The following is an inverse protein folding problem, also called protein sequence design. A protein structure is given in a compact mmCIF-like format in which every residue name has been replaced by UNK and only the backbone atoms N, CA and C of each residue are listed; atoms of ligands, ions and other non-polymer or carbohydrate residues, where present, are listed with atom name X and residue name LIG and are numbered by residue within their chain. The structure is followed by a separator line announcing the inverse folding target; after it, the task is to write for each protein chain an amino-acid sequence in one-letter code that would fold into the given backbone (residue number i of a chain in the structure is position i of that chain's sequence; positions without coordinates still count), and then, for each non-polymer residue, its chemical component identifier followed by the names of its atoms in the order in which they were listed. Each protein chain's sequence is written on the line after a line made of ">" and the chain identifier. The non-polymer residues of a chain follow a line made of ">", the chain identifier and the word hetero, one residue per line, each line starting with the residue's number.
data_IF_787372926948
#
_entry.id   IF_787372926948
#
_cell.length_a   1.000
_cell.length_b   1.000
_cell.length_c   1.000
_cell.angle_alpha   90.00
_cell.angle_beta   90.00
_cell.angle_gamma   90.00
#
_symmetry.space_group_name_H-M   'P 1'
#
loop_
_entity.id
_entity.type
_entity.pdbx_description
1 polymer ?
#
# COMPACT_ATOMS: atom_id res chain seq x y z
N UNK A 1 37.46 -74.13 -37.31
CA UNK A 1 37.07 -73.05 -37.49
C UNK A 1 35.57 -72.31 -36.60
N UNK A 2 36.20 -71.96 -35.55
CA UNK A 2 35.29 -71.38 -34.44
C UNK A 2 34.77 -69.65 -34.65
N UNK A 3 33.41 -69.65 -34.78
CA UNK A 3 32.69 -68.24 -34.98
C UNK A 3 32.17 -68.24 -33.42
N UNK A 4 33.12 -67.31 -32.77
CA UNK A 4 32.53 -66.64 -31.58
C UNK A 4 31.18 -65.30 -31.82
N UNK A 5 30.28 -65.74 -31.03
CA UNK A 5 29.47 -64.59 -30.97
C UNK A 5 29.45 -64.15 -29.62
N UNK A 6 30.06 -62.82 -29.43
CA UNK A 6 29.19 -61.81 -28.60
C UNK A 6 29.37 -60.71 -28.85
N UNK A 7 27.61 -61.07 -28.98
CA UNK A 7 26.46 -59.93 -29.34
C UNK A 7 26.59 -59.02 -27.88
N UNK A 8 27.43 -57.54 -27.80
CA UNK A 8 26.72 -56.78 -27.02
C UNK A 8 25.75 -56.25 -26.62
N UNK A 9 24.75 -56.32 -26.09
CA UNK A 9 23.54 -55.79 -25.88
C UNK A 9 24.18 -54.38 -24.95
N UNK A 10 24.01 -53.21 -25.67
CA UNK A 10 24.20 -52.00 -24.90
C UNK A 10 22.93 -51.55 -24.40
N UNK A 11 22.11 -51.51 -23.14
CA UNK A 11 21.35 -51.33 -22.69
C UNK A 11 21.67 -49.13 -22.56
N UNK A 12 20.94 -48.98 -23.53
CA UNK A 12 20.75 -47.38 -23.02
C UNK A 12 20.02 -46.88 -22.11
N UNK A 13 20.36 -46.69 -21.03
CA UNK A 13 19.60 -46.36 -19.86
C UNK A 13 19.74 -45.10 -19.98
N UNK A 14 18.24 -44.70 -20.70
CA UNK A 14 17.54 -43.15 -20.64
C UNK A 14 17.20 -43.20 -19.37
N UNK A 15 17.92 -41.71 -19.02
CA UNK A 15 18.01 -41.07 -17.13
C UNK A 15 16.70 -40.16 -18.10
N UNK A 16 15.04 -40.40 -17.76
CA UNK A 16 14.47 -39.79 -17.46
C UNK A 16 15.33 -38.75 -15.97
N UNK A 17 15.44 -37.48 -16.86
CA UNK A 17 15.36 -36.03 -15.95
C UNK A 17 13.82 -36.04 -15.61
N UNK A 18 13.83 -35.65 -14.07
CA UNK A 18 12.42 -35.11 -13.90
C UNK A 18 12.37 -34.13 -14.56
N UNK A 19 11.29 -34.30 -15.28
CA UNK A 19 10.97 -32.47 -15.92
C UNK A 19 10.70 -31.80 -14.74
N UNK A 20 11.56 -30.66 -15.19
CA UNK A 20 11.94 -29.66 -14.13
C UNK A 20 10.26 -28.73 -14.59
N UNK A 21 9.34 -28.96 -14.21
CA UNK A 21 7.95 -28.04 -14.50
C UNK A 21 8.27 -26.46 -14.68
N UNK A 22 8.46 -26.05 -15.79
CA UNK A 22 8.52 -25.35 -16.25
C UNK A 22 7.80 -24.15 -14.99
N UNK A 23 8.85 -23.47 -14.01
CA UNK A 23 8.00 -22.69 -13.41
C UNK A 23 7.05 -21.00 -14.25
N UNK A 24 5.86 -21.19 -14.52
CA UNK A 24 5.10 -20.35 -14.66
C UNK A 24 6.21 -18.81 -14.36
N UNK A 25 5.71 -17.89 -15.36
CA UNK A 25 6.38 -16.48 -14.99
C UNK A 25 5.37 -15.56 -15.40
N UNK A 26 5.16 -14.33 -14.05
CA UNK A 26 4.61 -13.24 -14.19
C UNK A 26 5.33 -12.22 -14.73
N UNK A 27 4.51 -10.91 -15.15
CA UNK A 27 4.82 -10.19 -15.66
C UNK A 27 4.75 -8.74 -14.69
N UNK A 28 5.85 -8.73 -14.10
CA UNK A 28 5.50 -7.70 -12.84
C UNK A 28 4.79 -6.43 -13.38
N UNK A 29 4.55 -5.17 -11.92
CA UNK A 29 4.03 -3.43 -13.01
C UNK A 29 5.40 -2.84 -13.53
N UNK A 30 6.38 -3.23 -14.09
CA UNK A 30 7.41 -2.69 -14.69
C UNK A 30 8.19 -3.67 -15.89
N UNK A 31 7.36 -4.81 -16.25
CA UNK A 31 7.54 -5.13 -17.45
C UNK A 31 8.56 -6.76 -17.13
N UNK A 32 9.23 -7.12 -15.48
CA UNK A 32 10.03 -7.89 -15.72
C UNK A 32 9.30 -9.11 -15.51
N UNK A 33 10.05 -10.12 -16.25
CA UNK A 33 9.61 -11.28 -16.10
C UNK A 33 9.94 -11.92 -14.77
N UNK A 34 9.03 -12.36 -13.85
CA UNK A 34 9.31 -13.13 -12.50
C UNK A 34 8.95 -14.62 -12.65
N UNK A 35 9.95 -15.48 -12.01
CA UNK A 35 9.70 -16.66 -12.36
C UNK A 35 8.91 -16.99 -10.79
N UNK A 36 7.80 -17.54 -10.83
CA UNK A 36 6.72 -18.00 -9.89
C UNK A 36 7.49 -19.49 -9.68
N UNK A 37 7.54 -19.64 -7.96
CA UNK A 37 7.81 -20.58 -8.11
C UNK A 37 6.64 -21.76 -7.79
N UNK A 38 6.55 -23.17 -7.85
CA UNK A 38 5.71 -24.10 -8.37
C UNK A 38 4.65 -24.32 -7.12
N UNK A 39 5.30 -23.50 -5.54
CA UNK A 39 4.26 -23.07 -4.49
C UNK A 39 5.22 -22.24 -3.73
N UNK A 40 4.29 -21.72 -3.20
CA UNK A 40 4.61 -19.99 -2.26
C UNK A 40 3.75 -20.50 -1.42
N UNK A 41 4.87 -20.88 -0.33
CA UNK A 41 4.47 -20.45 1.51
C UNK A 41 5.00 -19.13 2.26
N UNK A 42 6.06 -18.59 1.70
CA UNK A 42 6.83 -18.02 2.40
C UNK A 42 7.44 -16.64 1.86
N UNK A 43 6.24 -15.33 1.84
CA UNK A 43 6.64 -14.00 1.51
C UNK A 43 7.10 -13.07 1.99
N UNK A 44 8.80 -12.51 1.80
CA UNK A 44 8.60 -11.80 2.09
C UNK A 44 8.46 -9.99 1.79
N UNK A 45 7.25 -9.35 2.06
CA UNK A 45 7.34 -7.62 2.37
C UNK A 45 8.45 -6.87 2.37
N UNK A 46 8.44 -6.13 1.08
CA UNK A 46 9.79 -5.34 0.93
C UNK A 46 9.82 -4.12 1.85
N UNK A 47 8.30 -3.79 2.13
CA UNK A 47 8.07 -3.16 2.75
C UNK A 47 6.54 -2.50 3.41
N UNK A 48 6.77 -1.40 3.86
CA UNK A 48 5.33 -1.65 5.02
C UNK A 48 3.98 -1.74 3.77
N UNK A 49 3.87 -0.61 2.70
CA UNK A 49 2.28 -1.20 1.65
C UNK A 49 2.45 -2.74 0.77
N UNK A 50 3.40 -3.13 0.54
CA UNK A 50 3.69 -4.97 0.15
C UNK A 50 3.26 -5.97 1.29
N UNK A 51 3.76 -5.29 2.72
CA UNK A 51 2.53 -6.03 3.80
C UNK A 51 1.73 -6.09 4.37
N UNK A 52 1.11 -5.19 3.84
CA UNK A 52 -0.45 -4.36 4.09
C UNK A 52 -1.36 -5.29 2.65
N UNK A 53 -0.75 -5.18 1.29
CA UNK A 53 -1.46 -5.52 0.79
C UNK A 53 -0.99 -7.16 0.90
N UNK A 54 -0.16 -7.44 0.85
CA UNK A 54 -0.31 -9.09 1.01
C UNK A 54 -1.30 -9.75 2.02
N UNK A 55 -0.97 -8.84 3.57
CA UNK A 55 -1.91 -9.59 4.23
C UNK A 55 -3.59 -9.05 4.07
N UNK A 56 -3.88 -8.40 3.30
CA UNK A 56 -5.22 -8.03 2.62
C UNK A 56 -5.63 -9.32 1.58
N UNK A 57 -4.64 -10.12 0.86
CA UNK A 57 -4.84 -11.23 -0.15
C UNK A 57 -4.81 -12.43 0.58
N UNK A 58 -3.44 -13.00 1.01
CA UNK A 58 -2.97 -14.30 1.41
C UNK A 58 -2.24 -13.98 3.20
N UNK A 59 -2.64 -13.75 4.17
CA UNK A 59 -2.16 -13.33 5.62
C UNK A 59 -1.45 -14.36 5.76
N UNK A 60 -2.06 -16.03 5.21
CA UNK A 60 -0.75 -17.15 5.83
C UNK A 60 0.39 -17.04 5.04
N UNK A 61 0.65 -16.23 4.06
CA UNK A 61 1.97 -16.53 3.26
C UNK A 61 2.46 -15.29 4.03
N UNK A 62 2.30 -14.27 4.37
CA UNK A 62 3.39 -13.21 4.88
C UNK A 62 3.97 -13.28 6.11
N UNK A 63 5.57 -13.48 5.62
CA UNK A 63 6.51 -13.86 6.48
C UNK A 63 6.71 -13.42 8.24
N UNK A 64 5.97 -11.89 7.59
CA UNK A 64 6.45 -11.19 9.17
C UNK A 64 5.99 -9.88 8.78
N UNK A 65 6.64 -8.91 9.53
CA UNK A 65 6.15 -7.40 9.61
C UNK A 65 7.05 -6.66 9.38
N UNK A 66 7.55 -5.62 8.52
CA UNK A 66 8.22 -4.66 8.64
C UNK A 66 8.90 -4.05 9.82
N UNK A 67 7.86 -3.64 10.67
CA UNK A 67 8.10 -3.32 12.19
C UNK A 67 6.94 -4.25 12.87
N UNK A 68 7.53 -4.26 14.07
CA UNK A 68 5.93 -4.93 15.01
C UNK A 68 4.75 -4.13 15.34
N UNK A 69 4.27 -4.72 15.33
CA UNK A 69 2.69 -4.10 15.33
C UNK A 69 2.56 -3.61 16.55
N UNK A 70 1.95 -2.35 16.83
CA UNK A 70 1.04 -2.28 18.24
C UNK A 70 -0.09 -3.03 18.46
N UNK A 71 -0.18 -3.22 19.89
CA UNK A 71 -1.28 -3.94 20.54
C UNK A 71 -2.50 -3.41 20.14
N UNK A 72 -3.03 -2.05 19.74
CA UNK A 72 -4.03 -1.27 19.17
C UNK A 72 -4.29 -1.83 17.94
N UNK A 73 -3.30 -1.94 17.08
CA UNK A 73 -3.11 -2.27 15.62
C UNK A 73 -4.17 -3.72 15.88
N UNK A 74 -3.69 -4.25 16.30
CA UNK A 74 -3.75 -5.86 16.68
C UNK A 74 -5.09 -5.90 16.98
N UNK A 75 -5.90 -4.84 17.23
CA UNK A 75 -7.05 -5.14 17.54
C UNK A 75 -8.26 -5.09 16.45
N UNK A 76 -7.72 -4.77 15.42
CA UNK A 76 -8.39 -4.86 14.12
C UNK A 76 -7.36 -5.50 12.93
N UNK A 77 -6.87 -6.66 12.89
CA UNK A 77 -6.15 -7.49 12.27
C UNK A 77 -6.22 -9.06 12.85
N UNK A 78 -6.24 -10.09 12.48
CA UNK A 78 -6.02 -11.15 12.43
C UNK A 78 -5.01 -11.50 13.64
N UNK A 79 -5.42 -11.70 14.80
CA UNK A 79 -3.91 -12.07 16.13
C UNK A 79 -2.97 -12.52 15.76
N UNK A 80 -3.49 -14.15 14.73
CA UNK A 80 -2.08 -15.13 14.71
C UNK A 80 -1.10 -14.17 13.98
N UNK A 81 -1.35 -13.33 12.73
CA UNK A 81 -1.35 -12.66 12.25
C UNK A 81 -0.34 -11.24 12.62
N UNK A 82 -0.92 -10.44 13.10
CA UNK A 82 -0.66 -9.28 13.93
C UNK A 82 0.81 -9.57 14.58
N UNK A 83 0.69 -10.82 14.92
CA UNK A 83 1.79 -10.89 16.08
C UNK A 83 2.99 -11.49 15.76
N UNK A 84 2.75 -11.74 14.26
CA UNK A 84 4.40 -12.60 13.05
C UNK A 84 5.39 -11.76 13.90
N UNK A 85 6.64 -12.05 13.79
CA UNK A 85 7.87 -11.31 14.04
C UNK A 85 8.30 -10.22 12.94
N UNK A 86 8.96 -8.89 13.69
CA UNK A 86 9.50 -8.36 12.61
C UNK A 86 10.85 -8.50 12.00
N UNK A 87 10.18 -8.32 10.30
CA UNK A 87 11.62 -9.15 9.33
C UNK A 87 12.35 -7.93 8.84
N UNK A 88 12.00 -6.65 9.56
CA UNK A 88 12.55 -5.76 8.97
C UNK A 88 12.52 -4.96 7.40
N UNK A 89 12.82 -3.84 6.52
CA UNK A 89 12.15 -3.88 5.47
C UNK A 89 13.73 -3.48 4.36
N UNK A 90 13.52 -3.79 2.84
CA UNK A 90 14.38 -2.83 2.14
C UNK A 90 14.01 -1.88 1.38
N UNK A 91 12.83 -1.90 1.55
CA UNK A 91 12.26 -0.60 1.02
C UNK A 91 11.42 0.80 1.88
N UNK A 92 11.51 1.91 1.33
CA UNK A 92 10.89 3.18 2.67
C UNK A 92 12.19 3.74 3.14
N UNK A 93 11.41 4.09 4.19
CA UNK A 93 12.35 4.96 4.97
C UNK A 93 13.25 4.17 5.64
N UNK A 94 14.22 4.41 5.91
CA UNK A 94 15.17 3.53 7.26
C UNK A 94 15.18 1.78 6.75
N UNK A 95 15.85 1.96 5.63
CA UNK A 95 16.14 -0.07 5.61
C UNK A 95 16.66 -0.48 6.88
N UNK A 96 16.10 -1.68 7.52
CA UNK A 96 15.88 -2.37 8.43
C UNK A 96 16.87 -3.66 8.31
N UNK A 97 16.34 -4.23 7.37
CA UNK A 97 17.01 -5.69 6.81
C UNK A 97 17.87 -5.50 5.70
N UNK A 98 19.00 -6.35 5.99
CA UNK A 98 19.80 -6.70 4.90
C UNK A 98 19.76 -7.97 4.34
N UNK A 99 20.21 -8.02 3.20
CA UNK A 99 20.20 -9.16 2.63
C UNK A 99 20.45 -10.85 3.25
N UNK A 100 21.49 -10.47 4.20
CA UNK A 100 21.94 -12.23 5.01
C UNK A 100 20.14 -11.73 6.03
N UNK A 101 19.74 -11.12 6.76
CA UNK A 101 18.66 -11.42 7.09
C UNK A 101 17.70 -11.94 6.13
N UNK A 102 17.50 -11.47 5.35
CA UNK A 102 16.35 -11.89 4.27
C UNK A 102 16.37 -13.48 3.74
N UNK A 103 17.90 -13.81 3.39
CA UNK A 103 18.09 -14.99 2.83
C UNK A 103 18.29 -15.75 3.94
N UNK A 104 18.04 -15.51 5.21
CA UNK A 104 18.12 -16.72 6.50
C UNK A 104 16.79 -16.94 6.85
N UNK A 105 15.92 -16.11 6.33
CA UNK A 105 14.28 -16.42 5.93
C UNK A 105 13.77 -17.25 5.07
N UNK A 106 14.88 -17.37 4.25
CA UNK A 106 14.29 -18.12 2.79
C UNK A 106 12.97 -17.77 2.74
N UNK A 107 12.70 -16.72 2.10
CA UNK A 107 11.49 -16.62 1.15
C UNK A 107 11.64 -17.30 -0.43
N UNK A 108 10.08 -17.51 -0.39
CA UNK A 108 9.83 -17.92 -1.79
C UNK A 108 9.95 -17.25 -3.09
N UNK A 109 9.68 -15.82 -1.88
CA UNK A 109 8.97 -14.85 -3.09
C UNK A 109 9.77 -13.77 -2.33
N UNK A 110 9.63 -12.45 -2.71
CA UNK A 110 10.17 -11.31 -2.29
C UNK A 110 8.85 -10.40 -3.50
N UNK A 111 7.76 -9.01 -2.62
CA UNK A 111 6.83 -8.38 -2.66
C UNK A 111 7.05 -7.35 -2.56
N UNK A 112 7.36 -6.10 -3.54
CA UNK A 112 7.31 -4.83 -2.86
C UNK A 112 5.96 -3.82 -3.69
N UNK A 113 5.66 -2.93 -3.21
CA UNK A 113 4.28 -2.22 -3.29
C UNK A 113 4.75 -0.47 -3.36
N UNK A 114 4.80 -0.17 -4.29
CA UNK A 114 4.97 1.65 -4.10
C UNK A 114 4.82 1.94 -5.46
N UNK A 115 5.98 2.77 -5.55
CA UNK A 115 6.68 3.41 -6.70
C UNK A 115 7.32 2.75 -7.94
N UNK A 116 7.32 3.43 -8.75
CA UNK A 116 7.93 2.38 -10.18
C UNK A 116 8.43 3.28 -10.72
N UNK A 117 9.21 4.20 -10.23
CA UNK A 117 10.14 4.61 -11.44
C UNK A 117 11.67 3.87 -10.89
N UNK A 118 12.65 4.65 -11.47
CA UNK A 118 13.65 3.85 -11.56
C UNK A 118 14.91 3.66 -10.43
N UNK A 119 14.59 4.11 -9.20
CA UNK A 119 15.56 3.70 -8.37
C UNK A 119 14.54 2.46 -7.74
N UNK A 120 13.26 1.70 -7.05
CA UNK A 120 12.75 0.83 -6.78
C UNK A 120 12.96 -0.72 -8.14
N UNK A 121 12.65 -0.18 -9.66
CA UNK A 121 12.94 -0.79 -10.50
C UNK A 121 14.81 -1.32 -10.10
N UNK A 122 15.69 -0.84 -10.11
CA UNK A 122 17.12 -1.39 -9.77
C UNK A 122 17.50 -1.91 -8.67
N UNK A 123 16.21 -1.40 -7.78
CA UNK A 123 16.57 -2.31 -6.41
C UNK A 123 16.22 -3.38 -6.61
N UNK A 124 15.19 -3.59 -7.00
CA UNK A 124 14.29 -5.13 -7.18
C UNK A 124 14.95 -5.51 -8.10
N UNK A 125 16.37 -5.61 -9.26
CA UNK A 125 16.61 -6.34 -10.10
C UNK A 125 18.28 -6.80 -9.20
N UNK A 126 18.51 -5.33 -8.67
CA UNK A 126 19.58 -6.04 -7.74
C UNK A 126 19.58 -6.87 -6.69
N UNK A 127 18.52 -6.82 -6.27
CA UNK A 127 18.46 -7.26 -4.70
C UNK A 127 17.89 -9.22 -5.18
N UNK A 128 17.29 -9.46 -6.70
CA UNK A 128 17.19 -10.69 -7.12
C UNK A 128 18.53 -11.06 -7.61
N UNK A 129 19.46 -10.73 -8.06
CA UNK A 129 20.57 -10.74 -8.53
C UNK A 129 21.43 -11.77 -7.58
N UNK A 130 21.42 -11.00 -6.01
CA UNK A 130 22.48 -11.27 -5.50
C UNK A 130 21.89 -12.17 -4.62
N UNK A 131 20.40 -12.00 -4.46
CA UNK A 131 19.84 -13.34 -3.31
C UNK A 131 19.03 -14.35 -4.08
N UNK A 132 19.12 -14.66 -5.38
CA UNK A 132 18.31 -16.09 -6.51
C UNK A 132 17.04 -15.66 -6.17
N UNK A 133 16.46 -14.84 -5.05
CA UNK A 133 14.88 -15.04 -4.60
C UNK A 133 14.38 -14.26 -5.88
N UNK A 134 12.82 -14.36 -6.50
CA UNK A 134 11.96 -14.18 -7.06
C UNK A 134 11.43 -12.97 -6.68
N UNK A 135 11.77 -11.39 -7.27
CA UNK A 135 11.32 -9.74 -6.38
C UNK A 135 10.29 -9.39 -7.62
N UNK A 136 9.33 -9.31 -6.85
CA UNK A 136 8.21 -8.59 -7.71
C UNK A 136 7.91 -6.95 -7.40
N UNK A 137 7.87 -6.01 -8.42
CA UNK A 137 8.16 -4.79 -7.88
C UNK A 137 6.31 -4.77 -8.50
N UNK A 138 5.45 -4.37 -7.86
CA UNK A 138 3.83 -3.79 -7.90
C UNK A 138 3.48 -2.44 -7.88
N UNK A 139 3.04 -1.35 -8.78
CA UNK A 139 2.54 -0.12 -8.53
C UNK A 139 1.40 -0.24 -7.94
N UNK A 140 1.80 0.52 -6.67
CA UNK A 140 0.95 1.20 -5.87
C UNK A 140 -0.29 2.10 -5.96
N UNK A 141 -0.41 2.60 -7.29
CA UNK A 141 -0.96 3.74 -7.73
C UNK A 141 -2.37 3.36 -7.75
N UNK A 142 -3.41 4.03 -7.75
CA UNK A 142 -4.89 4.11 -7.45
C UNK A 142 -5.15 3.22 -9.25
N UNK A 143 -4.38 4.04 -10.28
CA UNK A 143 -4.89 3.55 -11.58
C UNK A 143 -4.23 2.25 -11.89
N UNK A 144 -3.31 1.98 -11.22
CA UNK A 144 -2.59 0.31 -11.43
C UNK A 144 -3.38 -0.72 -10.10
N UNK A 145 -3.63 -0.16 -9.47
CA UNK A 145 -3.93 -1.15 -7.88
C UNK A 145 -4.82 -2.11 -8.18
N UNK A 146 -5.59 -2.28 -9.06
CA UNK A 146 -6.76 -3.31 -9.54
C UNK A 146 -5.77 -3.96 -10.25
N UNK A 147 -5.18 -3.90 -11.20
CA UNK A 147 -4.21 -5.07 -12.01
C UNK A 147 -2.90 -5.02 -10.56
N UNK A 148 -2.31 -4.71 -9.71
CA UNK A 148 -1.34 -5.18 -8.92
C UNK A 148 -2.01 -6.49 -7.80
N UNK A 149 -3.32 -6.09 -7.52
CA UNK A 149 -4.00 -7.49 -6.93
C UNK A 149 -4.10 -8.61 -7.83
N UNK A 150 -4.36 -7.93 -8.89
CA UNK A 150 -4.27 -9.61 -9.95
C UNK A 150 -2.84 -9.89 -10.30
N UNK A 151 -2.03 -9.57 -10.50
CA UNK A 151 -0.92 -9.92 -10.66
C UNK A 151 -0.10 -10.37 -9.47
N UNK A 152 -0.40 -9.72 -7.98
CA UNK A 152 -0.26 -10.55 -7.03
C UNK A 152 -1.14 -11.67 -6.98
N UNK A 153 -2.08 -12.22 -7.24
CA UNK A 153 -3.07 -13.18 -7.43
C UNK A 153 -2.64 -14.06 -8.03
N UNK A 154 -2.30 -13.72 -8.92
CA UNK A 154 -1.06 -14.76 -9.78
C UNK A 154 0.24 -15.12 -9.59
N UNK A 155 1.35 -14.64 -9.20
CA UNK A 155 2.19 -14.92 -7.88
C UNK A 155 2.33 -15.48 -7.02
N UNK A 156 1.18 -15.65 -6.48
CA UNK A 156 0.92 -16.21 -5.04
C UNK A 156 -0.35 -17.60 -5.30
N UNK A 157 -0.40 -17.52 -6.28
CA UNK A 157 -1.90 -18.74 -6.68
C UNK A 157 -3.05 -18.47 -5.79
N UNK A 158 -3.45 -17.47 -5.66
CA UNK A 158 -4.63 -16.88 -5.40
C UNK A 158 -5.80 -16.01 -5.72
N UNK A 159 -5.51 -16.53 -7.74
CA UNK A 159 -6.42 -15.68 -8.12
C UNK A 159 -7.92 -15.28 -7.88
N UNK A 160 -8.52 -16.19 -7.41
CA UNK A 160 -9.83 -15.83 -6.95
C UNK A 160 -10.37 -15.17 -6.01
N UNK A 161 -9.86 -14.93 -4.84
CA UNK A 161 -9.01 -14.05 -3.73
C UNK A 161 -8.97 -12.48 -4.40
N UNK A 162 -7.50 -12.71 -5.02
CA UNK A 162 -6.84 -11.30 -5.88
C UNK A 162 -8.20 -10.82 -6.36
N UNK A 163 -9.12 -11.53 -7.49
CA UNK A 163 -10.03 -11.21 -8.60
C UNK A 163 -11.20 -10.14 -7.54
N UNK A 164 -11.56 -10.48 -6.20
CA UNK A 164 -12.93 -10.09 -5.58
C UNK A 164 -12.42 -8.62 -4.59
N UNK A 165 -10.89 -8.78 -4.69
CA UNK A 165 -10.41 -7.49 -3.88
C UNK A 165 -10.06 -6.01 -5.11
N UNK A 166 -9.57 -7.13 -6.54
CA UNK A 166 -9.52 -5.89 -7.27
C UNK A 166 -10.48 -5.23 -7.98
N UNK A 167 -11.64 -6.46 -7.95
CA UNK A 167 -13.61 -5.25 -8.15
C UNK A 167 -13.44 -5.01 -6.98
N UNK A 168 -13.19 -4.55 -5.86
CA UNK A 168 -13.61 -4.01 -4.65
C UNK A 168 -13.03 -2.21 -5.25
N UNK A 169 -11.61 -2.42 -5.45
CA UNK A 169 -11.44 -1.43 -5.90
C UNK A 169 -11.42 -0.89 -7.11
N UNK A 170 -11.82 -1.51 -8.28
CA UNK A 170 -12.42 -1.18 -9.47
C UNK A 170 -13.51 -0.45 -9.39
N UNK A 171 -14.92 -1.12 -8.28
CA UNK A 171 -16.07 -0.45 -8.06
C UNK A 171 -15.83 1.22 -7.09
N UNK A 172 -14.91 0.65 -6.17
CA UNK A 172 -14.60 2.44 -5.24
C UNK A 172 -14.20 3.29 -6.21
N UNK A 173 -12.81 2.70 -7.22
CA UNK A 173 -12.14 4.12 -7.95
C UNK A 173 -13.43 4.35 -9.00
N UNK A 174 -13.96 3.91 -9.63
CA UNK A 174 -15.45 3.76 -10.14
C UNK A 174 -15.89 4.94 -9.93
N UNK A 175 -17.18 4.52 -8.20
CA UNK A 175 -17.91 5.26 -7.55
C UNK A 175 -17.41 6.68 -7.76
N UNK A 176 -16.29 6.95 -6.61
CA UNK A 176 -15.35 8.01 -6.52
C UNK A 176 -15.61 9.08 -7.68
N UNK A 177 -14.51 8.93 -8.58
CA UNK A 177 -14.33 9.61 -9.86
C UNK A 177 -15.57 9.89 -10.78
N UNK A 178 -16.18 9.07 -10.45
CA UNK A 178 -17.79 9.65 -11.63
C UNK A 178 -18.56 10.69 -10.87
N UNK A 179 -19.12 10.28 -9.57
CA UNK A 179 -19.23 11.36 -8.83
C UNK A 179 -18.66 12.79 -8.83
N UNK A 180 -17.40 12.52 -9.17
CA UNK A 180 -16.96 14.05 -9.20
C UNK A 180 -16.76 14.25 -10.49
N UNK A 181 -17.15 13.58 -11.69
CA UNK A 181 -16.49 13.50 -12.72
C UNK A 181 -16.84 15.33 -13.51
N UNK A 182 -17.83 15.77 -12.90
CA UNK A 182 -18.52 17.02 -13.22
C UNK A 182 -17.71 18.63 -13.04
N UNK A 183 -16.82 17.70 -11.62
CA UNK A 183 -16.08 18.89 -10.93
C UNK A 183 -14.70 19.32 -11.40
N UNK A 184 -14.69 20.45 -11.97
CA UNK A 184 -13.46 20.93 -12.71
C UNK A 184 -12.31 21.37 -11.89
N UNK A 185 -10.77 20.97 -12.81
CA UNK A 185 -9.76 21.08 -11.75
C UNK A 185 -9.70 22.53 -10.30
N UNK A 186 -10.14 23.40 -10.58
CA UNK A 186 -10.63 24.86 -10.33
C UNK A 186 -11.85 24.95 -9.44
N UNK A 187 -12.67 24.20 -9.56
CA UNK A 187 -13.67 24.00 -8.46
C UNK A 187 -13.42 23.12 -7.38
N UNK A 188 -12.46 22.38 -7.82
CA UNK A 188 -11.71 21.07 -6.41
C UNK A 188 -11.45 21.75 -5.32
N UNK A 189 -11.66 21.70 -4.22
CA UNK A 189 -11.28 22.13 -2.73
C UNK A 189 -9.82 22.20 -3.09
N UNK A 190 -9.11 22.69 -2.24
CA UNK A 190 -7.60 23.08 -2.17
C UNK A 190 -7.26 22.74 -0.78
N UNK A 191 -6.61 21.87 -0.72
CA UNK A 191 -6.04 20.75 0.21
C UNK A 191 -4.33 20.80 0.35
N UNK A 192 -4.27 20.85 1.64
CA UNK A 192 -2.83 20.77 1.92
C UNK A 192 -3.10 19.81 2.93
N UNK A 193 -1.75 19.18 2.67
CA UNK A 193 -1.70 17.82 3.84
C UNK A 193 -0.53 18.22 4.71
N UNK A 194 -0.82 18.15 5.87
CA UNK A 194 -0.25 18.20 7.44
C UNK A 194 0.44 17.20 7.58
N UNK A 195 2.16 16.85 7.88
CA UNK A 195 2.63 15.86 8.54
C UNK A 195 4.28 16.61 9.36
N UNK A 196 3.72 15.42 10.40
CA UNK A 196 4.91 16.05 11.48
C UNK A 196 3.97 16.81 12.35
N UNK A 197 4.63 16.93 14.00
CA UNK A 197 3.66 17.65 15.14
C UNK A 197 3.67 19.52 14.66
N UNK A 198 4.44 20.09 13.76
CA UNK A 198 4.14 21.17 13.76
C UNK A 198 3.71 21.17 12.43
N UNK A 199 3.30 20.53 11.32
CA UNK A 199 1.63 20.13 10.08
C UNK A 199 2.99 20.75 8.93
N UNK A 200 4.27 21.31 8.80
CA UNK A 200 5.02 21.72 7.88
C UNK A 200 6.04 20.88 7.22
N UNK A 201 5.34 19.26 7.40
CA UNK A 201 6.00 18.33 6.29
C UNK A 201 4.90 18.36 5.48
N UNK A 202 4.84 18.48 3.59
CA UNK A 202 3.97 18.11 2.60
C UNK A 202 4.19 16.84 1.48
N UNK A 203 2.93 16.42 1.19
CA UNK A 203 3.53 15.71 -0.32
C UNK A 203 3.62 16.94 -1.42
N UNK A 204 4.46 16.80 -2.15
CA UNK A 204 4.56 17.57 -3.59
C UNK A 204 3.72 16.76 -4.22
N UNK A 205 3.31 17.17 -5.76
CA UNK A 205 2.21 16.87 -7.33
C UNK A 205 3.11 15.45 -7.36
N UNK A 206 2.26 14.52 -7.68
CA UNK A 206 2.44 13.47 -8.07
C UNK A 206 3.56 12.34 -7.06
N UNK A 207 3.60 12.92 -6.07
CA UNK A 207 3.96 12.00 -4.97
C UNK A 207 2.26 10.68 -4.63
N UNK A 208 2.74 9.46 -4.46
CA UNK A 208 2.29 8.44 -4.03
C UNK A 208 1.49 9.23 -2.72
N UNK A 209 2.19 9.99 -1.60
CA UNK A 209 1.52 10.00 -0.22
C UNK A 209 0.35 11.28 -0.41
N UNK A 210 0.17 11.79 -1.72
CA UNK A 210 -1.10 12.69 -1.74
C UNK A 210 -1.95 12.58 -2.93
N UNK A 211 -1.94 11.26 -3.13
CA UNK A 211 -2.67 10.63 -4.41
C UNK A 211 -4.32 10.82 -4.32
N UNK A 212 -4.59 10.34 -2.89
CA UNK A 212 -5.82 10.23 -2.46
C UNK A 212 -6.36 11.46 -2.44
N UNK A 213 -5.34 12.49 -1.89
CA UNK A 213 -6.02 14.28 -2.18
C UNK A 213 -6.01 14.34 -4.02
N UNK A 214 -4.96 14.53 -4.37
CA UNK A 214 -4.97 14.62 -5.84
C UNK A 214 -5.96 14.23 -6.97
N UNK A 215 -6.61 13.19 -6.36
CA UNK A 215 -7.87 12.25 -6.81
C UNK A 215 -9.27 12.79 -7.26
N UNK A 216 -9.04 13.33 -5.69
CA UNK A 216 -10.34 14.15 -5.57
C UNK A 216 -10.59 15.23 -4.88
N UNK A 217 -9.23 16.04 -4.71
CA UNK A 217 -9.11 17.83 -4.53
C UNK A 217 -7.99 18.20 -5.23
N UNK A 218 -7.71 19.67 -4.57
CA UNK A 218 -6.70 20.20 -5.17
C UNK A 218 -5.54 20.48 -4.05
N UNK A 219 -4.25 19.51 -4.61
CA UNK A 219 -3.22 19.79 -3.39
C UNK A 219 -2.65 21.13 -4.13
N UNK A 220 -2.89 22.07 -2.59
CA UNK A 220 -1.98 23.52 -3.15
C UNK A 220 -0.36 22.90 -3.03
N UNK A 221 0.17 22.17 -2.84
CA UNK A 221 1.43 22.10 -3.00
C UNK A 221 1.95 21.00 -4.01
N UNK A 222 1.10 20.53 -5.02
CA UNK A 222 1.17 19.94 -6.57
C UNK A 222 1.71 20.89 -7.76
N UNK A 223 1.86 21.82 -7.37
CA UNK A 223 2.73 22.72 -7.91
C UNK A 223 4.47 22.45 -8.37
N UNK A 224 4.87 21.68 -7.86
CA UNK A 224 6.48 21.47 -7.54
C UNK A 224 6.08 19.53 -8.32
N UNK A 225 6.92 18.70 -8.77
CA UNK A 225 6.76 17.92 -8.58
C UNK A 225 7.89 16.98 -7.72
N UNK A 226 7.41 15.75 -6.64
CA UNK A 226 8.48 14.90 -6.23
C UNK A 226 7.90 14.26 -5.11
N UNK A 227 8.59 14.06 -3.97
CA UNK A 227 7.85 13.38 -2.65
C UNK A 227 7.61 13.86 -1.55
N UNK A 228 8.29 14.06 -0.76
CA UNK A 228 7.61 14.72 0.87
C UNK A 228 8.67 15.94 1.02
N UNK A 229 8.65 16.76 1.11
CA UNK A 229 9.30 18.16 1.25
C UNK A 229 8.89 18.98 2.94
N UNK A 230 9.74 19.86 3.35
CA UNK A 230 9.56 20.78 4.09
C UNK A 230 8.83 21.69 3.60
N UNK A 231 8.23 22.63 4.25
CA UNK A 231 7.68 24.09 4.01
C UNK A 231 7.64 24.97 4.99
N UNK A 232 7.55 26.20 4.76
CA UNK A 232 7.48 27.10 5.77
C UNK A 232 5.57 27.64 5.96
N UNK A 233 6.09 27.98 6.98
CA UNK A 233 4.64 28.54 7.34
C UNK A 233 4.21 29.64 6.74
N UNK A 234 4.72 30.55 6.03
CA UNK A 234 4.44 31.78 5.11
C UNK A 234 4.23 30.98 3.86
N UNK A 235 4.77 29.82 3.36
CA UNK A 235 4.09 29.08 2.02
C UNK A 235 2.81 28.54 2.81
N UNK A 236 2.33 28.11 3.54
CA UNK A 236 0.46 27.64 3.56
C UNK A 236 0.38 28.79 3.66
N UNK A 237 0.53 30.12 4.35
CA UNK A 237 -0.22 31.49 4.67
C UNK A 237 -0.33 31.99 2.92
N UNK A 238 0.35 31.18 2.03
CA UNK A 238 0.33 31.86 0.76
C UNK A 238 -0.65 31.14 0.08
N UNK A 239 -0.85 29.23 0.37
CA UNK A 239 -1.33 29.05 -0.48
C UNK A 239 -2.46 29.24 0.52
N UNK A 240 -2.76 29.36 1.61
CA UNK A 240 -4.25 29.77 2.55
C UNK A 240 -5.37 28.23 1.57
N UNK A 241 -4.91 27.27 2.36
CA UNK A 241 -6.01 25.89 1.45
C UNK A 241 -7.52 26.41 2.49
N UNK A 242 -8.17 25.39 1.67
CA UNK A 242 -9.47 25.60 2.13
C UNK A 242 -9.65 24.09 3.48
N UNK A 243 -9.05 23.26 2.98
CA UNK A 243 -9.13 22.00 3.92
C UNK A 243 -7.38 21.86 4.43
N UNK A 244 -7.26 21.26 5.74
CA UNK A 244 -6.18 20.51 5.93
C UNK A 244 -6.43 19.74 6.35
N UNK A 245 -5.61 18.29 5.85
CA UNK A 245 -5.77 16.91 6.24
C UNK A 245 -4.67 16.51 7.17
N UNK A 246 -4.35 15.93 8.28
CA UNK A 246 -2.84 15.43 8.94
C UNK A 246 -3.32 14.00 9.27
N UNK A 247 -2.60 13.66 9.46
CA UNK A 247 -2.02 12.29 10.50
C UNK A 247 -1.61 12.40 11.31
N UNK A 248 -1.17 13.42 11.81
CA UNK A 248 -0.43 13.69 12.77
C UNK A 248 -1.22 14.54 14.18
N UNK A 249 -1.86 13.72 15.25
CA UNK A 249 -2.45 14.10 16.20
C UNK A 249 -1.55 15.41 16.99
N UNK A 250 -0.73 15.35 17.45
CA UNK A 250 -0.27 16.57 18.24
C UNK A 250 -0.56 17.67 17.26
N UNK A 251 -0.05 17.79 16.17
CA UNK A 251 -0.71 18.96 15.18
C UNK A 251 -2.31 19.24 15.24
N UNK A 252 -2.72 18.59 14.84
CA UNK A 252 -4.53 18.19 15.09
C UNK A 252 -5.09 19.11 16.37
N UNK A 253 -4.52 18.81 17.63
CA UNK A 253 -4.94 19.12 18.77
C UNK A 253 -4.22 20.62 18.55
N UNK A 254 -3.04 20.90 18.28
CA UNK A 254 -2.01 22.15 18.56
C UNK A 254 -3.13 23.31 17.79
N UNK A 255 -2.90 22.96 16.40
CA UNK A 255 -2.71 24.24 15.06
C UNK A 255 -4.43 25.32 15.25
N UNK A 256 -5.36 24.89 15.84
CA UNK A 256 -6.25 25.71 16.05
C UNK A 256 -5.91 26.60 17.39
N UNK A 257 -5.42 26.87 18.32
CA UNK A 257 -4.37 27.87 19.18
C UNK A 257 -3.38 28.16 18.59
N UNK A 258 -2.72 28.01 17.85
CA UNK A 258 -1.27 27.94 17.42
C UNK A 258 -1.49 29.53 16.22
N UNK A 259 -1.21 30.71 17.36
CA UNK A 259 -1.05 32.13 16.09
C UNK A 259 -0.40 31.99 14.95
N UNK A 260 0.35 30.75 14.57
CA UNK A 260 1.05 31.52 13.50
C UNK A 260 -0.23 30.40 12.28
N UNK A 261 -1.26 29.58 12.65
CA UNK A 261 -1.74 29.26 11.96
C UNK A 261 -3.01 29.72 11.85
N UNK A 262 -3.62 30.99 12.52
CA UNK A 262 -4.57 31.82 13.15
C UNK A 262 -5.38 32.38 11.38
N UNK A 263 -4.58 32.72 10.99
CA UNK A 263 -4.89 33.61 9.48
C UNK A 263 -5.18 32.77 8.33
N UNK A 264 -4.39 31.03 8.43
CA UNK A 264 -4.83 30.44 7.27
C UNK A 264 -6.66 29.97 7.51
N UNK A 265 -7.48 29.96 6.31
CA UNK A 265 -8.76 29.91 6.28
C UNK A 265 -9.31 28.80 6.50
N UNK A 266 -8.36 27.53 6.47
CA UNK A 266 -8.50 25.83 6.81
C UNK A 266 -8.88 25.71 8.61
N UNK A 267 -8.31 26.14 8.89
CA UNK A 267 -8.20 27.03 10.58
C UNK A 267 -9.22 27.55 11.23
N UNK A 268 -9.25 28.66 10.06
CA UNK A 268 -10.95 29.29 10.68
C UNK A 268 -12.24 28.92 10.74
N UNK A 269 -11.70 28.54 9.45
CA UNK A 269 -13.08 27.94 8.94
C UNK A 269 -13.41 26.38 9.60
N UNK A 270 -12.40 26.00 10.83
CA UNK A 270 -13.13 25.17 11.59
C UNK A 270 -12.63 23.75 10.18
N UNK A 271 -12.23 23.48 9.06
CA UNK A 271 -11.59 22.68 8.23
C UNK A 271 -10.17 22.11 8.42
N UNK A 272 -9.87 21.54 9.55
CA UNK A 272 -8.86 20.70 9.84
C UNK A 272 -9.35 19.58 10.16
N UNK A 273 -9.06 18.08 9.75
CA UNK A 273 -9.36 16.90 9.59
C UNK A 273 -8.32 15.95 10.03
N UNK A 274 -8.26 15.51 10.98
CA UNK A 274 -6.89 14.28 11.30
C UNK A 274 -8.11 12.69 10.62
N UNK A 275 -6.88 12.50 9.75
CA UNK A 275 -7.18 11.17 8.85
C UNK A 275 -7.33 10.15 10.05
N UNK A 276 -7.91 8.97 9.61
CA UNK A 276 -8.09 7.61 10.60
C UNK A 276 -6.65 7.00 9.93
N UNK A 277 -6.73 6.18 11.02
CA UNK A 277 -5.02 5.32 10.75
C UNK A 277 -5.04 4.03 11.49
N UNK A 278 -6.03 3.58 11.91
CA UNK A 278 -5.76 2.08 12.97
C UNK A 278 -6.64 1.06 11.89
N UNK A 279 -5.75 -0.03 11.55
CA UNK A 279 -4.45 -0.02 12.03
C UNK A 279 -3.29 0.40 11.18
N UNK A 280 -3.85 0.62 10.36
CA UNK A 280 -3.23 1.85 9.09
C UNK A 280 -3.56 2.86 8.56
N UNK A 281 -2.77 3.84 7.75
CA UNK A 281 -3.41 5.50 7.31
C UNK A 281 -4.00 5.16 6.73
N UNK A 282 -5.47 5.88 6.70
CA UNK A 282 -6.40 5.92 5.91
C UNK A 282 -6.04 6.75 4.38
N UNK A 283 -4.94 7.58 4.53
CA UNK A 283 -4.85 8.93 3.49
C UNK A 283 -3.29 8.41 3.14
N UNK A 284 -2.39 8.21 4.22
CA UNK A 284 -0.87 7.72 4.20
C UNK A 284 -0.32 7.38 5.63
N UNK A 285 0.85 6.87 5.08
CA UNK A 285 1.99 6.34 6.53
C UNK A 285 1.04 4.82 6.73
N UNK A 286 1.89 4.08 6.02
CA UNK A 286 2.16 4.08 4.77
C UNK A 286 1.08 4.07 3.74
N UNK A 287 1.02 4.65 2.44
CA UNK A 287 0.35 4.99 1.12
C UNK A 287 0.04 3.29 1.41
N UNK A 288 -1.37 2.52 1.17
CA UNK A 288 -1.16 1.55 1.06
C UNK A 288 -2.90 1.16 0.83
N UNK A 289 -3.29 0.02 0.63
CA UNK A 289 -5.14 0.14 -0.15
C UNK A 289 -5.98 0.70 1.25
N UNK A 290 -5.47 1.09 1.79
CA UNK A 290 -6.43 1.56 2.84
C UNK A 290 -6.84 3.17 2.32
N UNK A 291 -6.11 3.82 1.48
CA UNK A 291 -6.56 4.78 0.74
C UNK A 291 -7.97 4.45 0.16
N UNK A 292 -8.43 3.25 -0.14
CA UNK A 292 -9.48 3.40 -0.75
C UNK A 292 -10.61 3.28 0.40
N UNK A 293 -10.58 3.33 1.43
CA UNK A 293 -11.61 3.57 2.39
C UNK A 293 -11.47 5.11 2.90
N UNK A 294 -10.15 5.40 2.60
CA UNK A 294 -9.54 7.05 2.85
C UNK A 294 -10.17 7.87 1.62
N UNK A 295 -10.65 7.69 0.25
CA UNK A 295 -11.04 8.36 -0.45
C UNK A 295 -12.39 8.48 -0.56
N UNK A 296 -13.14 7.17 0.82
CA UNK A 296 -14.47 7.47 1.23
C UNK A 296 -14.74 8.60 2.04
N UNK A 297 -14.02 9.01 3.11
CA UNK A 297 -13.75 9.37 3.96
C UNK A 297 -13.15 10.63 3.72
N UNK A 298 -12.38 11.49 2.89
CA UNK A 298 -12.23 12.45 2.27
C UNK A 298 -12.77 13.20 1.51
N UNK A 299 -13.83 11.77 0.10
CA UNK A 299 -14.93 12.30 -0.32
C UNK A 299 -15.91 12.90 0.49
N UNK A 300 -16.17 12.34 1.34
CA UNK A 300 -17.08 12.91 2.23
C UNK A 300 -16.95 14.63 2.97
N UNK A 301 -15.63 14.57 3.36
CA UNK A 301 -15.39 15.78 3.70
C UNK A 301 -15.34 16.97 2.76
N UNK A 302 -15.04 16.97 1.38
CA UNK A 302 -14.77 17.68 0.10
C UNK A 302 -16.16 17.70 -0.24
N UNK A 303 -17.14 16.58 -0.64
CA UNK A 303 -18.31 16.86 -1.66
C UNK A 303 -19.41 16.28 -0.32
N UNK A 304 -19.84 16.30 0.86
CA UNK A 304 -20.69 15.92 1.33
C UNK A 304 -22.24 15.46 0.79
N UNK A 305 -22.79 16.30 0.10
CA UNK A 305 -23.95 16.14 -0.37
C UNK A 305 -23.96 14.94 -1.83
N UNK A 306 -22.89 14.94 -2.42
CA UNK A 306 -22.58 14.07 -3.02
C UNK A 306 -21.88 12.38 -2.92
N UNK A 307 -21.87 12.67 -1.15
CA UNK A 307 -20.90 11.37 -0.85
C UNK A 307 -21.99 11.15 0.08
N UNK A 308 -23.61 10.84 0.67
CA UNK A 308 -24.19 10.63 1.53
C UNK A 308 -24.19 9.32 2.55
N UNK A 309 -23.10 8.82 2.04
CA UNK A 309 -23.23 6.97 2.85
C UNK A 309 -22.30 7.13 4.48
N UNK A 310 -23.12 6.28 5.25
CA UNK A 310 -22.82 6.14 6.24
C UNK A 310 -21.45 5.54 6.39
N UNK A 311 -20.28 6.42 6.85
CA UNK A 311 -18.92 5.68 6.52
C UNK A 311 -18.70 4.95 7.75
N UNK A 312 -19.11 4.13 8.62
CA UNK A 312 -19.14 3.11 9.64
C UNK A 312 -19.37 2.29 8.80
N UNK A 313 -20.53 2.38 7.71
CA UNK A 313 -21.26 0.54 6.56
C UNK A 313 -20.15 0.27 5.85
N UNK A 314 -19.31 1.44 5.23
CA UNK A 314 -18.69 1.28 4.64
C UNK A 314 -17.30 1.13 5.43
N UNK A 315 -16.71 1.44 6.77
CA UNK A 315 -15.70 1.48 7.05
C UNK A 315 -15.96 -0.32 7.00
N UNK A 316 -16.68 -0.82 8.18
CA UNK A 316 -17.26 -2.20 8.50
C UNK A 316 -16.73 -3.37 7.15
N UNK A 317 -17.61 -2.61 6.27
CA UNK A 317 -17.23 -3.72 4.80
C UNK A 317 -15.90 -4.03 4.64
N UNK A 318 -15.37 -2.95 4.55
CA UNK A 318 -13.81 -2.74 4.10
C UNK A 318 -13.01 -3.39 5.32
N UNK A 319 -13.16 -3.04 6.51
CA UNK A 319 -12.49 -4.26 7.54
C UNK A 319 -12.64 -5.80 7.07
N UNK A 320 -14.21 -6.32 7.31
CA UNK A 320 -14.35 -7.41 6.68
C UNK A 320 -13.79 -8.38 5.86
N UNK A 321 -13.91 -7.35 4.51
CA UNK A 321 -12.91 -7.58 3.30
C UNK A 321 -11.64 -7.71 3.01
N UNK A 322 -11.23 -6.42 4.18
CA UNK A 322 -9.56 -6.58 3.90
C UNK A 322 -8.55 -6.86 4.76
N UNK A 323 -9.38 -6.57 6.12
CA UNK A 323 -8.55 -7.29 7.34
C UNK A 323 -8.96 -8.06 7.88
N UNK A 324 -10.53 -9.20 7.75
CA UNK A 324 -10.90 -10.01 8.05
C UNK A 324 -11.26 -10.14 9.52
N UNK A 325 -12.09 -9.00 9.91
CA UNK A 325 -12.51 -8.79 11.30
C UNK A 325 -13.01 -8.04 10.90
N UNK A 326 -14.08 -7.72 11.73
CA UNK A 326 -15.79 -7.36 12.40
C UNK A 326 -15.15 -6.29 13.43
N UNK A 327 -15.31 -4.87 12.80
CA UNK A 327 -14.69 -4.42 14.47
C UNK A 327 -16.02 -3.78 15.05
N UNK A 328 -16.11 -3.68 16.17
CA UNK A 328 -17.42 -3.23 16.86
C UNK A 328 -17.76 -1.82 16.36
N UNK A 329 -19.06 -1.69 16.75
CA UNK A 329 -19.42 -0.07 16.47
C UNK A 329 -18.78 1.27 17.41
N UNK A 330 -17.84 0.75 18.71
CA UNK A 330 -16.74 1.49 19.45
C UNK A 330 -15.94 1.75 19.20
N UNK A 331 -14.76 0.45 18.04
CA UNK A 331 -13.81 0.25 17.20
C UNK A 331 -13.79 1.21 16.17
N UNK A 332 -14.94 1.19 15.38
CA UNK A 332 -15.16 1.92 14.38
C UNK A 332 -15.69 3.70 15.01
N UNK A 333 -16.25 3.61 16.05
CA UNK A 333 -16.07 5.23 16.21
C UNK A 333 -14.85 5.95 16.53
N UNK A 334 -13.97 5.26 17.52
CA UNK A 334 -12.39 5.45 17.78
C UNK A 334 -11.87 5.32 16.10
N UNK A 335 -12.03 4.80 15.54
CA UNK A 335 -10.98 4.81 14.18
C UNK A 335 -11.86 6.07 13.34
N UNK A 336 -12.87 6.43 13.01
CA UNK A 336 -13.54 7.76 12.42
C UNK A 336 -12.70 9.04 13.64
N UNK A 337 -12.81 8.80 14.78
CA UNK A 337 -11.97 9.81 15.46
C UNK A 337 -10.40 9.75 15.17
N UNK A 338 -10.22 9.54 14.63
CA UNK A 338 -8.34 9.42 14.53
C UNK A 338 -7.90 9.21 15.78
N UNK A 339 -8.51 8.38 16.66
CA UNK A 339 -7.68 8.55 17.95
C UNK A 339 -7.09 6.77 17.65
N UNK A 340 -5.99 6.77 18.65
CA UNK A 340 -5.02 5.46 19.00
C UNK A 340 -5.63 4.73 20.17
#
# INVERSE_FOLDING_TARGET
>A
MSLDRRALLSLATVLLMPDRARAATVTDSVGRSVPVPTRVERVFPAGPPAAIMLYTLAPDLLLGWPRANRPQECAYMLPDICTRPEVGRITGRGNTANLETVLALKPDLIVDVGSTNETPVSLAARVQDQTGIPYALLDGRFDALTLAYQKLGQLIVRQAAAEDLAGYTHRTLTAITGRIANVTADQRPRVYYARGPRGLVTGLGGSINVETIELIGRNVAGGAPGGLANVSIEQVLLWNPDVIVTIDLEFSNAVRNDPSWASVKAVRDNQVHLSPKMPFGWVDFPPSINRLIGLWWLAKILYPERFPEDLRVLARDFYARFYHVTPTDAQIEQVLAGRD
#
